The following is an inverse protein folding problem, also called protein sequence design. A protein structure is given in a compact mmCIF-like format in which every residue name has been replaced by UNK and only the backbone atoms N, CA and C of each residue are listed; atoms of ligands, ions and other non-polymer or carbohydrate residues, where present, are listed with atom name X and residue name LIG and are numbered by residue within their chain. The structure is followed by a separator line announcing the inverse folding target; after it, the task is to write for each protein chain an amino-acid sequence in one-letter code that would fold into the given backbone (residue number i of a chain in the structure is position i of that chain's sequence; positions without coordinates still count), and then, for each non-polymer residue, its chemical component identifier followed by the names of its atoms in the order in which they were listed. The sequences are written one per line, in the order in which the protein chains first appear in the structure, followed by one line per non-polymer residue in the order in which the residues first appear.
data_IF_157832456160
#
_entry.id   IF_157832456160
#
_cell.length_a   1.000
_cell.length_b   1.000
_cell.length_c   1.000
_cell.angle_alpha   90.00
_cell.angle_beta   90.00
_cell.angle_gamma   90.00
#
_symmetry.space_group_name_H-M   'P 1'
#
loop_
_entity.id
_entity.type
_entity.pdbx_description
1 polymer ?
#
# COMPACT_ATOMS: atom_id res chain seq x y z
N UNK A 1 38.62 10.21 8.37
CA UNK A 1 37.34 9.95 8.57
C UNK A 1 36.53 11.24 8.18
N UNK A 2 36.05 11.13 6.67
CA UNK A 2 35.63 12.19 5.87
C UNK A 2 33.97 12.31 6.64
N UNK A 3 33.77 13.39 7.73
CA UNK A 3 32.60 13.74 8.07
C UNK A 3 31.93 14.32 6.97
N UNK A 4 30.98 13.78 5.94
CA UNK A 4 30.03 14.67 5.03
C UNK A 4 29.21 15.44 6.08
N UNK A 5 29.68 16.93 6.01
CA UNK A 5 28.78 17.62 6.83
C UNK A 5 27.13 17.68 6.36
N UNK A 6 26.11 17.37 6.98
CA UNK A 6 24.90 17.70 6.66
C UNK A 6 24.45 18.87 6.31
N UNK A 7 24.77 19.33 5.24
CA UNK A 7 24.63 20.35 3.77
C UNK A 7 23.09 20.70 3.75
N UNK A 8 22.47 19.44 3.62
CA UNK A 8 20.80 19.61 3.79
C UNK A 8 19.84 19.66 4.64
N UNK A 9 20.17 21.32 5.35
CA UNK A 9 19.04 21.90 5.94
C UNK A 9 18.05 22.08 4.51
N UNK A 10 17.36 21.25 4.52
CA UNK A 10 15.98 21.85 3.88
C UNK A 10 15.61 22.74 4.95
N UNK A 11 15.86 24.02 5.06
CA UNK A 11 15.41 25.02 5.31
C UNK A 11 14.33 25.24 4.84
N UNK A 12 12.51 25.12 5.08
CA UNK A 12 11.31 24.82 4.57
C UNK A 12 11.63 26.89 4.08
N UNK A 13 12.22 27.35 4.50
CA UNK A 13 12.75 28.57 3.48
C UNK A 13 12.32 28.83 1.50
N UNK A 14 12.60 27.82 1.01
CA UNK A 14 12.26 27.82 -0.37
C UNK A 14 10.99 27.83 -0.47
N UNK A 15 10.54 28.96 -1.97
CA UNK A 15 9.27 28.87 -1.64
C UNK A 15 8.93 27.72 -2.73
N UNK A 16 9.74 26.94 -3.09
CA UNK A 16 9.38 25.81 -3.96
C UNK A 16 8.88 24.63 -2.97
N UNK A 17 7.68 23.78 -3.87
CA UNK A 17 7.26 22.74 -2.87
C UNK A 17 8.20 21.58 -2.62
N UNK A 18 8.24 20.99 -1.51
CA UNK A 18 9.80 20.11 -0.60
C UNK A 18 9.80 19.55 -1.70
N UNK A 19 9.03 18.64 -2.30
CA UNK A 19 9.07 17.27 -3.56
C UNK A 19 9.97 17.71 -4.33
N UNK A 20 10.03 18.68 -5.10
CA UNK A 20 10.69 19.73 -5.98
C UNK A 20 12.57 18.84 -5.89
N UNK A 21 12.81 18.54 -4.54
CA UNK A 21 14.00 18.93 -3.85
C UNK A 21 14.40 17.32 -3.56
N UNK A 22 13.26 16.29 -3.31
CA UNK A 22 13.39 15.51 -2.53
C UNK A 22 14.66 14.42 -2.98
N UNK A 23 15.45 14.09 -2.73
CA UNK A 23 15.97 13.05 -2.59
C UNK A 23 15.79 11.49 -1.57
N UNK A 24 15.40 10.56 -2.96
CA UNK A 24 14.60 9.50 -2.09
C UNK A 24 15.31 8.29 -1.99
N UNK A 25 14.94 7.68 -0.77
CA UNK A 25 15.52 6.15 -0.38
C UNK A 25 14.21 5.39 -0.43
N UNK A 26 13.95 4.46 -1.21
CA UNK A 26 13.40 3.70 -1.45
C UNK A 26 13.61 1.99 -0.45
N UNK A 27 12.53 1.66 0.29
CA UNK A 27 12.60 0.54 1.43
C UNK A 27 11.68 -0.43 1.05
N UNK A 28 12.21 -1.83 0.88
CA UNK A 28 11.40 -2.40 1.29
C UNK A 28 11.52 -3.78 2.77
N UNK A 29 11.01 -2.90 3.97
CA UNK A 29 11.32 -3.38 4.86
C UNK A 29 11.66 -4.97 5.07
N UNK A 30 10.71 -5.63 4.36
CA UNK A 30 10.73 -6.90 4.82
C UNK A 30 12.32 -7.68 4.36
N UNK A 31 13.06 -6.66 3.66
CA UNK A 31 14.33 -7.40 2.69
C UNK A 31 15.08 -6.05 3.62
N UNK A 32 15.14 -5.03 4.38
CA UNK A 32 16.18 -4.71 4.63
C UNK A 32 17.08 -4.71 5.62
N UNK A 33 16.45 -4.97 7.30
CA UNK A 33 16.84 -5.61 8.33
C UNK A 33 15.88 -6.42 9.05
N UNK A 34 16.35 -7.59 9.50
CA UNK A 34 15.78 -8.42 10.63
C UNK A 34 15.94 -7.69 12.48
N UNK A 35 15.24 -6.86 12.98
CA UNK A 35 15.77 -7.06 13.98
C UNK A 35 15.18 -7.99 15.18
N UNK A 36 14.76 -9.18 15.01
CA UNK A 36 14.00 -10.34 16.17
C UNK A 36 14.53 -11.90 15.37
N UNK A 37 15.11 -12.04 14.28
CA UNK A 37 15.74 -13.23 13.99
C UNK A 37 15.07 -14.19 13.52
N UNK A 38 13.74 -13.77 13.14
CA UNK A 38 12.85 -14.66 12.05
C UNK A 38 13.01 -14.86 10.91
N UNK A 39 14.38 -14.07 10.30
CA UNK A 39 14.80 -13.97 8.80
C UNK A 39 14.00 -12.87 8.08
N UNK A 40 13.11 -11.74 8.34
CA UNK A 40 12.09 -11.03 8.04
C UNK A 40 12.74 -9.96 8.20
N UNK A 41 12.87 -8.82 7.30
CA UNK A 41 12.74 -7.51 7.68
C UNK A 41 11.80 -6.78 8.54
N UNK A 42 12.22 -5.44 9.68
CA UNK A 42 10.79 -5.10 10.17
C UNK A 42 10.86 -4.09 10.83
N UNK A 43 9.92 -3.70 10.83
CA UNK A 43 10.03 -1.83 11.23
C UNK A 43 10.63 -1.21 12.52
N UNK A 44 11.33 -2.33 13.31
CA UNK A 44 12.25 -1.81 14.36
C UNK A 44 13.59 -2.35 13.67
N UNK A 45 14.24 -3.11 12.68
CA UNK A 45 14.87 -3.19 11.96
C UNK A 45 15.47 -1.80 11.13
N UNK A 46 14.38 -1.50 10.65
CA UNK A 46 14.24 -0.20 9.97
C UNK A 46 14.66 1.09 11.02
N UNK A 47 13.74 0.99 11.73
CA UNK A 47 13.95 2.38 12.88
C UNK A 47 15.40 2.60 13.41
N UNK A 48 16.62 1.28 13.64
CA UNK A 48 17.49 1.04 14.12
C UNK A 48 18.55 1.41 12.78
N UNK A 49 18.32 1.82 11.60
CA UNK A 49 18.89 2.11 10.37
C UNK A 49 19.11 3.33 10.18
N UNK A 50 17.78 4.23 10.95
CA UNK A 50 17.26 5.81 10.14
C UNK A 50 18.71 6.52 10.44
N UNK A 51 19.36 6.78 10.89
CA UNK A 51 20.42 7.34 11.19
C UNK A 51 21.51 7.35 9.99
N UNK A 52 21.66 6.03 9.66
CA UNK A 52 22.29 5.51 8.49
C UNK A 52 21.68 6.41 6.59
N UNK A 53 20.46 6.23 7.13
CA UNK A 53 19.81 6.19 5.96
C UNK A 53 19.71 8.33 5.63
N UNK A 54 19.72 8.55 7.23
CA UNK A 54 19.40 10.26 7.06
C UNK A 54 21.48 10.44 6.38
N UNK A 55 22.42 9.42 6.88
CA UNK A 55 23.40 10.17 6.51
C UNK A 55 23.94 10.38 5.30
N UNK A 56 23.14 9.51 4.33
CA UNK A 56 23.14 9.31 3.02
C UNK A 56 22.77 10.22 2.49
N UNK A 57 22.12 11.60 2.90
CA UNK A 57 21.86 12.95 2.60
C UNK A 57 20.59 12.81 1.70
N UNK A 58 19.37 11.59 2.41
CA UNK A 58 18.45 11.70 1.95
C UNK A 58 17.23 12.56 2.81
N UNK A 59 16.09 12.66 1.98
CA UNK A 59 15.04 13.88 2.87
C UNK A 59 13.83 13.07 2.47
N UNK A 60 13.20 12.33 2.02
CA UNK A 60 12.37 11.41 1.69
C UNK A 60 12.59 9.58 2.02
N UNK A 61 12.18 8.86 2.68
CA UNK A 61 11.66 7.54 2.99
C UNK A 61 10.87 7.46 2.13
N UNK A 62 10.60 6.60 1.17
CA UNK A 62 9.77 5.50 0.57
C UNK A 62 9.57 4.33 0.95
N UNK A 63 8.32 3.94 1.91
CA UNK A 63 7.81 2.63 1.73
C UNK A 63 6.90 1.56 0.82
N UNK A 64 7.96 0.51 0.95
CA UNK A 64 6.86 -0.14 0.11
C UNK A 64 5.55 -0.83 0.69
N UNK A 65 4.50 -1.47 0.39
CA UNK A 65 3.28 -1.30 1.05
C UNK A 65 3.92 -2.44 2.45
N UNK A 66 3.04 -2.08 3.82
CA UNK A 66 3.22 -2.34 4.75
C UNK A 66 1.91 -2.97 5.58
N UNK A 67 1.16 -3.18 4.71
CA UNK A 67 -0.56 -3.04 5.13
C UNK A 67 -0.62 -4.64 5.21
N UNK A 68 -1.92 -4.95 6.06
CA UNK A 68 -2.26 -6.51 6.28
C UNK A 68 -2.21 -7.41 5.03
N UNK A 69 -1.29 -8.09 4.15
CA UNK A 69 -1.70 -8.85 2.95
C UNK A 69 -1.20 -10.47 3.38
N UNK A 70 -2.20 -11.05 2.43
CA UNK A 70 -2.05 -12.68 2.51
C UNK A 70 -0.92 -12.97 1.24
N UNK A 71 0.37 -12.05 1.34
CA UNK A 71 1.39 -12.19 0.77
C UNK A 71 1.19 -12.64 -1.03
N UNK A 72 0.28 -12.88 -1.75
CA UNK A 72 -0.30 -13.52 -3.02
C UNK A 72 0.23 -12.52 -4.16
N UNK A 73 0.60 -11.25 -3.59
CA UNK A 73 1.46 -10.24 -4.61
C UNK A 73 2.24 -9.33 -4.15
N UNK A 74 2.92 -9.96 -2.91
CA UNK A 74 4.84 -9.05 -2.53
C UNK A 74 3.78 -8.26 -1.40
N UNK A 75 2.46 -8.09 -0.48
CA UNK A 75 2.19 -7.28 0.09
C UNK A 75 1.09 -5.74 -1.02
N UNK A 76 0.90 -6.44 -2.19
CA UNK A 76 0.19 -5.38 -3.11
C UNK A 76 -1.65 -5.80 -2.63
N UNK A 77 -1.80 -6.68 -2.37
CA UNK A 77 -3.00 -7.70 -2.32
C UNK A 77 -2.97 -7.48 -0.80
N UNK A 78 -3.74 -6.02 -0.48
CA UNK A 78 -4.49 -5.64 0.75
C UNK A 78 -5.63 -6.17 1.50
N UNK A 79 -5.40 -6.51 2.59
CA UNK A 79 -6.39 -7.31 2.75
C UNK A 79 -6.86 -6.51 4.21
N UNK A 80 -6.23 -5.38 4.50
CA UNK A 80 -7.16 -4.21 5.87
C UNK A 80 -6.16 -3.32 5.56
N UNK A 81 -6.35 -2.11 5.16
CA UNK A 81 -5.49 -0.30 4.68
C UNK A 81 -5.47 -0.06 6.07
N UNK A 82 -5.68 -0.54 7.35
CA UNK A 82 -5.49 0.40 8.48
C UNK A 82 -4.76 -0.59 9.56
N UNK A 83 -4.38 -1.90 9.41
CA UNK A 83 -3.44 -2.94 9.78
C UNK A 83 -2.03 -2.25 9.15
N UNK A 84 -1.04 -2.48 9.95
CA UNK A 84 0.14 -2.88 9.54
C UNK A 84 0.20 -4.38 9.75
N UNK A 85 1.10 -4.61 8.81
CA UNK A 85 0.88 -6.35 8.72
C UNK A 85 2.44 -6.88 9.79
N UNK A 86 1.18 -7.87 10.52
CA UNK A 86 2.27 -8.56 11.67
C UNK A 86 3.44 -8.99 12.00
N UNK A 87 3.78 -9.21 10.71
CA UNK A 87 5.48 -9.80 10.33
C UNK A 87 6.28 -8.67 10.19
N UNK A 88 5.72 -7.63 9.57
CA UNK A 88 6.49 -6.38 9.72
C UNK A 88 6.53 -5.47 10.99
N UNK A 89 5.64 -5.65 12.33
CA UNK A 89 5.29 -4.83 13.56
C UNK A 89 4.57 -4.53 13.36
N UNK A 90 3.66 -3.30 14.38
CA UNK A 90 3.05 -2.97 14.72
C UNK A 90 2.55 -1.70 14.17
N UNK A 91 1.42 -1.01 14.39
CA UNK A 91 0.70 0.15 14.20
C UNK A 91 2.28 1.80 14.64
N UNK A 92 2.11 1.27 16.07
CA UNK A 92 3.42 2.07 16.93
C UNK A 92 4.41 1.82 16.12
N UNK A 93 5.04 0.79 16.00
CA UNK A 93 6.71 0.46 15.09
C UNK A 93 6.54 1.52 14.40
N UNK A 94 5.13 1.60 13.31
CA UNK A 94 5.37 2.59 12.41
C UNK A 94 5.64 3.99 12.92
N UNK A 95 4.66 4.44 13.91
CA UNK A 95 4.88 5.96 14.21
C UNK A 95 5.98 6.30 14.59
N UNK A 96 6.88 5.26 15.20
CA UNK A 96 8.28 5.52 15.90
C UNK A 96 9.08 5.66 14.81
N UNK A 97 9.07 4.78 13.46
CA UNK A 97 9.89 5.49 12.48
C UNK A 97 9.61 6.48 11.82
N UNK A 98 8.13 7.39 11.85
CA UNK A 98 7.50 8.53 10.86
C UNK A 98 8.35 9.13 12.12
N UNK A 99 7.96 9.17 13.65
CA UNK A 99 8.53 10.43 14.64
C UNK A 99 10.01 10.01 14.12
N UNK A 100 11.01 9.55 14.23
CA UNK A 100 12.06 9.34 13.90
C UNK A 100 13.05 9.63 13.34
N UNK A 101 12.27 9.45 12.14
CA UNK A 101 12.13 9.93 10.45
C UNK A 101 12.00 11.72 10.37
N UNK A 102 11.00 12.29 10.87
CA UNK A 102 11.05 13.56 11.21
C UNK A 102 11.92 14.17 12.10
N UNK A 103 12.40 13.53 12.82
CA UNK A 103 13.14 14.19 13.89
C UNK A 103 14.82 14.51 13.29
N UNK A 104 15.16 13.66 12.06
CA UNK A 104 16.35 13.47 11.23
C UNK A 104 16.57 14.53 9.96
N UNK A 105 14.71 14.96 9.56
CA UNK A 105 14.49 15.61 8.70
C UNK A 105 14.37 15.21 7.66
N UNK A 106 13.82 13.95 7.81
CA UNK A 106 13.05 12.82 6.53
C UNK A 106 11.40 13.20 6.83
N UNK A 107 11.18 13.00 5.49
CA UNK A 107 9.49 13.24 5.04
C UNK A 107 9.24 11.61 5.01
N UNK A 108 8.19 10.78 5.01
CA UNK A 108 7.74 9.53 4.86
C UNK A 108 6.40 9.49 3.97
N UNK A 109 6.83 8.61 2.95
CA UNK A 109 6.30 8.45 1.97
C UNK A 109 5.99 7.00 1.94
N UNK A 110 4.24 6.70 1.72
CA UNK A 110 4.04 4.87 1.49
C UNK A 110 3.33 5.04 0.08
N UNK A 111 3.72 3.63 0.20
CA UNK A 111 2.93 2.89 -1.25
C UNK A 111 1.10 2.44 -0.21
N UNK A 112 0.61 3.28 -1.58
CA UNK A 112 -0.94 2.94 -1.09
C UNK A 112 -1.76 2.22 -2.50
N UNK A 113 -1.73 1.10 -2.46
CA UNK A 113 -2.18 0.31 -3.74
C UNK A 113 -3.91 0.19 -3.36
N UNK A 114 -4.55 1.48 -4.18
CA UNK A 114 -6.17 1.50 -3.57
C UNK A 114 -6.56 1.09 -5.19
N UNK A 115 -6.19 0.41 -6.18
CA UNK A 115 -6.67 -0.05 -7.39
C UNK A 115 -7.18 -1.37 -7.36
N UNK A 116 -7.01 -1.67 -6.41
CA UNK A 116 -7.80 -3.21 -5.88
C UNK A 116 -7.52 -3.65 -4.45
N UNK A 117 -8.32 -4.91 -4.29
CA UNK A 117 -7.91 -5.03 -3.16
C UNK A 117 -7.49 -6.92 -3.09
N UNK A 118 -6.68 -7.41 -2.02
CA UNK A 118 -6.96 -8.98 -1.51
C UNK A 118 -8.73 -9.42 -1.58
N UNK A 119 -8.54 -10.63 -2.32
CA UNK A 119 -9.92 -11.63 -1.99
C UNK A 119 -10.11 -11.85 -0.19
N UNK A 120 -8.97 -11.58 0.62
CA UNK A 120 -9.72 -11.79 1.85
C UNK A 120 -9.89 -10.58 1.96
N UNK A 121 -9.70 -9.55 1.63
CA UNK A 121 -10.52 -7.93 2.10
C UNK A 121 -11.89 -8.08 2.31
N UNK A 122 -12.47 -8.04 3.33
CA UNK A 122 -13.35 -7.79 4.43
C UNK A 122 -14.84 -7.10 3.31
N UNK A 123 -14.37 -6.73 2.98
CA UNK A 123 -15.35 -5.50 1.46
C UNK A 123 -15.67 -6.83 0.15
N UNK A 124 -14.61 -7.97 -0.33
CA UNK A 124 -14.88 -8.41 -0.96
C UNK A 124 -15.35 -9.67 -0.67
N UNK A 125 -15.21 -10.31 0.81
CA UNK A 125 -15.63 -11.35 1.09
C UNK A 125 -17.39 -11.31 1.48
N UNK A 126 -17.47 -9.61 1.98
CA UNK A 126 -19.47 -9.56 1.90
C UNK A 126 -19.54 -9.37 0.95
N UNK A 127 -19.27 -9.26 -0.31
CA UNK A 127 -19.61 -8.25 -1.56
C UNK A 127 -19.96 -9.77 -2.15
N UNK A 128 -19.11 -11.00 -1.93
CA UNK A 128 -19.21 -12.25 -2.78
C UNK A 128 -20.48 -12.87 -2.02
N UNK A 129 -20.47 -13.49 -0.73
CA UNK A 129 -21.61 -13.84 -0.20
C UNK A 129 -22.92 -13.25 0.12
N UNK A 130 -22.75 -12.31 -0.51
CA UNK A 130 -24.23 -11.48 -0.51
C UNK A 130 -24.51 -10.28 -1.91
N UNK A 131 -25.03 -10.60 -2.87
CA UNK A 131 -25.31 -9.87 -3.60
C UNK A 131 -26.04 -8.50 -3.58
N UNK A 132 -26.82 -8.80 -2.65
CA UNK A 132 -27.57 -6.85 -1.67
C UNK A 132 -26.18 -6.50 -0.82
N UNK A 133 -25.31 -7.24 -0.56
CA UNK A 133 -24.14 -6.03 0.41
C UNK A 133 -24.36 -5.26 -0.03
N UNK A 134 -23.65 -3.91 1.30
CA UNK A 134 -23.15 -2.67 0.55
C UNK A 134 -22.27 -2.54 0.05
N UNK A 135 -20.87 -3.55 0.06
CA UNK A 135 -19.80 -3.60 -0.82
C UNK A 135 -19.82 -4.48 -1.94
N UNK A 136 -21.01 -4.87 -2.86
CA UNK A 136 -20.78 -5.54 -3.77
C UNK A 136 -20.71 -4.41 -5.07
N UNK A 137 -21.43 -3.19 -5.07
CA UNK A 137 -21.14 -2.12 -5.71
C UNK A 137 -19.72 -1.93 -6.29
N UNK A 138 -18.59 -2.23 -4.82
CA UNK A 138 -17.57 -1.89 -5.26
C UNK A 138 -16.45 -2.54 -6.26
N UNK A 139 -16.92 -3.62 -6.63
CA UNK A 139 -16.28 -4.73 -7.32
C UNK A 139 -17.10 -4.86 -8.98
N UNK A 140 -16.70 -5.24 -9.99
CA UNK A 140 -17.03 -5.76 -11.11
C UNK A 140 -17.45 -6.92 -10.65
N UNK A 141 -18.67 -7.62 -11.17
CA UNK A 141 -19.71 -8.12 -11.09
C UNK A 141 -20.01 -8.46 -12.71
N UNK A 142 -20.07 -10.24 -13.77
CA UNK A 142 -21.21 -10.60 -14.57
C UNK A 142 -21.65 -11.87 -14.23
N UNK A 143 -23.06 -11.73 -14.75
CA UNK A 143 -23.22 -13.25 -14.89
C UNK A 143 -22.89 -14.35 -16.01
N UNK A 144 -22.23 -13.79 -17.10
CA UNK A 144 -21.93 -14.52 -18.29
C UNK A 144 -20.36 -13.98 -18.45
N UNK A 145 -18.77 -14.10 -18.81
CA UNK A 145 -18.10 -13.86 -19.09
C UNK A 145 -18.31 -12.90 -20.35
N UNK A 146 -17.68 -11.27 -20.37
CA UNK A 146 -17.77 -11.03 -21.44
C UNK A 146 -17.10 -11.13 -22.48
N UNK A 147 -17.53 -11.01 -23.80
CA UNK A 147 -17.03 -12.25 -25.16
C UNK A 147 -15.49 -10.90 -25.48
N UNK A 148 -15.59 -9.60 -24.95
CA UNK A 148 -14.56 -8.46 -25.43
C UNK A 148 -13.75 -8.38 -24.36
N UNK A 149 -13.60 -9.55 -23.41
CA UNK A 149 -12.54 -8.84 -22.31
C UNK A 149 -11.26 -9.04 -23.09
N UNK A 150 -10.61 -7.78 -23.74
CA UNK A 150 -9.61 -7.40 -23.98
C UNK A 150 -8.66 -7.40 -22.52
N UNK A 151 -7.67 -7.90 -22.27
CA UNK A 151 -6.84 -7.73 -21.63
C UNK A 151 -6.40 -6.29 -21.83
N UNK A 152 -7.17 -5.74 -20.75
CA UNK A 152 -6.81 -4.31 -20.22
C UNK A 152 -5.58 -5.12 -18.64
N UNK A 153 -4.54 -5.02 -19.04
CA UNK A 153 -3.31 -5.68 -17.79
C UNK A 153 -3.46 -4.30 -16.99
N UNK A 154 -3.81 -4.84 -15.58
CA UNK A 154 -4.16 -3.98 -14.50
C UNK A 154 -2.23 -3.38 -14.64
N UNK A 155 -1.51 -4.51 -14.83
CA UNK A 155 -0.33 -4.11 -14.78
C UNK A 155 0.53 -4.98 -16.36
N UNK A 156 1.31 -4.18 -17.22
CA UNK A 156 1.41 -4.57 -18.72
C UNK A 156 2.10 -5.81 -18.83
N UNK A 157 2.14 -6.68 -17.82
CA UNK A 157 2.47 -7.90 -17.24
C UNK A 157 1.27 -9.48 -17.87
N UNK A 158 -0.13 -8.96 -17.99
CA UNK A 158 -1.27 -9.81 -17.61
C UNK A 158 -1.30 -10.91 -18.64
N UNK A 159 -1.15 -12.18 -18.37
CA UNK A 159 -0.86 -13.31 -19.00
C UNK A 159 -2.15 -14.31 -18.42
N UNK A 160 -3.39 -14.08 -19.25
CA UNK A 160 -4.65 -14.40 -19.29
C UNK A 160 -5.88 -13.74 -18.91
N UNK A 161 -6.96 -14.45 -19.03
CA UNK A 161 -8.26 -13.54 -18.91
C UNK A 161 -7.90 -13.23 -17.26
N UNK A 162 -8.79 -11.71 -17.15
CA UNK A 162 -9.15 -10.95 -16.18
C UNK A 162 -10.44 -11.53 -15.30
N UNK A 163 -11.64 -12.15 -15.98
CA UNK A 163 -12.61 -12.59 -15.29
C UNK A 163 -12.83 -14.40 -14.46
N UNK A 164 -12.85 -14.07 -13.19
CA UNK A 164 -12.56 -15.23 -12.69
C UNK A 164 -14.03 -15.99 -12.34
N UNK A 165 -14.68 -16.88 -12.64
CA UNK A 165 -15.71 -17.64 -11.63
C UNK A 165 -15.47 -17.76 -10.14
N UNK A 166 -16.72 -17.21 -9.18
CA UNK A 166 -17.01 -17.65 -8.50
C UNK A 166 -18.55 -18.27 -7.99
N UNK A 167 -18.17 -20.37 -7.60
CA UNK A 167 -19.36 -20.87 -7.29
C UNK A 167 -19.91 -20.00 -6.36
N UNK A 168 -19.39 -19.22 -5.09
CA UNK A 168 -20.38 -18.86 -3.85
C UNK A 168 -21.18 -17.87 -4.50
N UNK A 169 -20.31 -16.45 -5.45
CA UNK A 169 -21.67 -15.85 -5.78
C UNK A 169 -22.25 -15.83 -7.12
N UNK A 170 -22.23 -17.05 -7.77
CA UNK A 170 -22.63 -17.40 -9.04
C UNK A 170 -22.75 -16.14 -10.10
N UNK A 171 -21.25 -15.75 -9.93
CA UNK A 171 -20.94 -14.81 -11.28
C UNK A 171 -19.68 -14.40 -11.10
N UNK A 172 -19.03 -14.36 -12.34
CA UNK A 172 -17.63 -13.68 -12.78
C UNK A 172 -17.46 -12.61 -11.92
N UNK A 173 -16.27 -12.56 -11.29
CA UNK A 173 -15.89 -11.00 -10.62
C UNK A 173 -14.23 -10.79 -11.60
N UNK A 174 -13.99 -9.68 -11.24
CA UNK A 174 -12.94 -8.70 -12.26
C UNK A 174 -11.71 -9.25 -11.08
N UNK A 175 -10.21 -9.49 -12.07
CA UNK A 175 -8.81 -9.48 -10.92
C UNK A 175 -7.61 -9.51 -11.76
N UNK A 176 -6.79 -9.04 -11.60
CA UNK A 176 -5.37 -9.00 -11.87
C UNK A 176 -5.31 -10.02 -13.21
N UNK A 177 -5.08 -11.19 -12.73
CA UNK A 177 -5.15 -12.67 -13.52
C UNK A 177 -6.17 -13.67 -13.18
N UNK A 178 -6.37 -14.43 -14.23
CA UNK A 178 -6.83 -15.87 -13.62
C UNK A 178 -6.22 -16.99 -12.48
N UNK A 179 -4.66 -17.08 -12.74
CA UNK A 179 -3.48 -17.69 -12.27
C UNK A 179 -3.33 -16.93 -10.76
N UNK A 180 -2.98 -15.65 -10.54
CA UNK A 180 -2.96 -15.47 -8.85
C UNK A 180 -4.11 -15.18 -8.67
N UNK A 181 -5.45 -14.62 -9.28
CA UNK A 181 -6.58 -14.48 -8.47
C UNK A 181 -6.55 -13.45 -7.29
N UNK A 182 -5.32 -13.35 -6.60
CA UNK A 182 -5.13 -12.69 -4.94
C UNK A 182 -5.38 -11.17 -5.28
N UNK A 183 -5.74 -10.49 -5.97
CA UNK A 183 -6.24 -9.13 -6.30
C UNK A 183 -7.24 -9.17 -6.75
N UNK A 184 -8.30 -8.26 -6.23
CA UNK A 184 -9.44 -8.07 -7.09
C UNK A 184 -10.03 -6.41 -7.11
N UNK A 185 -10.25 -6.82 -8.44
CA UNK A 185 -10.11 -5.00 -9.31
C UNK A 185 -11.27 -3.95 -8.55
N UNK A 186 -11.30 -3.06 -7.93
CA UNK A 186 -12.24 -2.03 -7.53
C UNK A 186 -12.62 -1.33 -8.78
N UNK A 187 -14.23 -1.34 -8.69
CA UNK A 187 -14.54 -0.33 -9.61
C UNK A 187 -14.85 1.27 -9.29
N UNK A 188 -14.52 2.00 -9.70
CA UNK A 188 -14.00 3.31 -9.50
C UNK A 188 -15.42 3.93 -10.73
N UNK A 189 -16.21 5.48 -9.44
CA UNK A 189 -16.67 5.67 -10.71
C UNK A 189 -17.90 6.49 -9.60
N UNK A 190 -18.63 7.24 -10.36
CA UNK A 190 -19.83 8.17 -9.00
C UNK A 190 -20.79 7.53 -8.08
N UNK A 191 -20.79 6.44 -8.79
CA UNK A 191 -21.85 5.55 -8.20
C UNK A 191 -21.32 4.84 -7.04
N UNK A 192 -20.03 5.03 -6.88
CA UNK A 192 -19.24 4.18 -5.54
C UNK A 192 -18.89 5.25 -4.78
N UNK A 193 -19.36 6.69 -4.60
CA UNK A 193 -18.47 7.91 -3.53
C UNK A 193 -18.27 7.03 -2.11
N UNK A 194 -18.96 6.31 -1.79
CA UNK A 194 -18.84 5.14 -0.49
C UNK A 194 -17.52 4.97 -0.11
N UNK A 195 -17.49 3.96 -1.58
CA UNK A 195 -15.42 3.77 -1.51
C UNK A 195 -14.58 4.55 -1.30
N UNK A 196 -14.73 5.04 -2.41
CA UNK A 196 -13.81 6.79 -2.02
C UNK A 196 -13.24 7.66 -0.87
N UNK A 197 -14.69 7.75 -0.39
CA UNK A 197 -14.72 8.16 1.02
C UNK A 197 -14.14 7.35 2.19
N UNK A 198 -14.10 6.10 1.97
CA UNK A 198 -13.64 4.86 2.68
C UNK A 198 -12.20 4.95 2.64
N UNK A 199 -11.54 5.22 1.17
CA UNK A 199 -10.30 5.00 1.04
C UNK A 199 -9.53 6.47 1.63
N UNK A 200 -10.21 7.44 1.47
CA UNK A 200 -9.83 8.11 1.20
C UNK A 200 -9.95 9.17 3.15
N UNK A 201 -10.50 7.88 3.94
CA UNK A 201 -10.41 7.36 5.47
C UNK A 201 -9.55 7.04 5.57
N UNK A 202 -8.53 5.74 5.07
CA UNK A 202 -8.02 5.32 5.29
C UNK A 202 -6.30 5.75 5.17
N UNK A 203 -6.72 6.27 3.98
CA UNK A 203 -5.24 7.47 3.91
C UNK A 203 -5.26 8.45 4.48
N UNK A 204 -6.38 9.25 5.17
CA UNK A 204 -6.32 10.30 6.34
C UNK A 204 -5.84 9.71 7.87
N UNK A 205 -6.64 8.37 8.06
CA UNK A 205 -5.94 7.80 9.34
C UNK A 205 -4.03 7.55 9.44
N UNK A 206 -3.67 7.19 8.02
CA UNK A 206 -2.11 7.26 8.48
C UNK A 206 -1.57 8.98 8.54
N UNK A 207 -2.14 9.86 7.95
CA UNK A 207 -1.85 11.06 7.64
C UNK A 207 -1.75 11.69 9.12
N UNK A 208 -3.26 11.72 9.32
CA UNK A 208 -3.49 12.49 10.91
C UNK A 208 -3.13 11.56 12.40
N UNK A 209 -3.39 10.70 11.62
CA UNK A 209 -3.36 9.30 13.56
C UNK A 209 -1.13 8.99 13.38
N UNK A 210 -0.64 9.32 12.48
CA UNK A 210 0.79 9.16 12.49
C UNK A 210 1.99 10.65 11.89
N UNK A 211 1.50 11.32 11.44
CA UNK A 211 1.69 12.86 11.01
C UNK A 211 2.72 12.08 9.98
N UNK A 212 2.49 11.12 9.17
CA UNK A 212 3.06 10.77 7.77
C UNK A 212 2.48 12.16 6.58
N UNK A 213 3.00 12.88 5.96
CA UNK A 213 2.70 13.47 4.35
C UNK A 213 2.82 12.72 3.53
N UNK A 214 1.34 12.11 3.27
CA UNK A 214 1.04 11.43 1.99
C UNK A 214 0.71 12.36 1.07
N UNK A 215 0.79 12.12 -0.11
CA UNK A 215 1.00 12.89 -1.56
C UNK A 215 0.05 11.74 -2.35
#
# INVERSE_FOLDING_TARGET
MVRLQPHFQAADTDPAPWYRNAVIYEVDVKSFQDSNADGIGDLPGLLSRLEYVADLGVNLLWLQPLFASPKGDNGYDVSDYRRIDPALGSLDDFREVVDRAGRLGMRVLLDLPLNHTSRDHAWFRAAQADRRSPYRPYYLWADEKPADAAPYPVFGSARGDNWTWSEEAGQYYWTDSEESREVVVLRYGRQNRRMLSRMSSADRFHTNGCGCSLF
#
